data_IF_021928213849
#
_entry.id   IF_021928213849
#
_cell.length_a   1.000
_cell.length_b   1.000
_cell.length_c   1.000
_cell.angle_alpha   90.00
_cell.angle_beta   90.00
_cell.angle_gamma   90.00
#
_symmetry.space_group_name_H-M   'P 1'
#
loop_
_entity.id
_entity.type
_entity.pdbx_description
1 polymer ?
#
# COMPACT_ATOMS: atom_id res chain seq x y z
N UNK A 1 -12.40 50.97 2.61
CA UNK A 1 -12.69 49.84 3.08
C UNK A 1 -11.33 48.66 2.66
N UNK A 2 -11.32 48.16 4.23
CA UNK A 2 -10.43 47.46 4.27
C UNK A 2 -10.29 46.13 4.34
N UNK A 3 -9.48 45.04 3.62
CA UNK A 3 -10.23 43.98 3.61
C UNK A 3 -8.99 42.84 3.96
N UNK A 4 -9.75 41.42 4.36
CA UNK A 4 -8.29 40.59 5.13
C UNK A 4 -8.86 39.17 4.39
N UNK A 5 -8.24 38.36 4.24
CA UNK A 5 -8.34 37.07 4.03
C UNK A 5 -7.57 35.98 4.22
N UNK A 6 -7.78 34.52 5.07
CA UNK A 6 -6.96 33.72 5.41
C UNK A 6 -7.03 32.41 4.23
N UNK A 7 -6.32 31.66 3.68
CA UNK A 7 -6.14 30.54 3.15
C UNK A 7 -6.25 29.49 4.26
N UNK A 8 -6.77 28.51 4.27
CA UNK A 8 -6.54 27.27 5.09
C UNK A 8 -6.44 25.92 4.39
N UNK A 9 -5.54 24.87 4.35
CA UNK A 9 -5.24 24.07 3.73
C UNK A 9 -4.94 22.51 4.35
N UNK A 10 -5.34 21.70 3.85
CA UNK A 10 -5.54 20.36 4.19
C UNK A 10 -3.71 20.35 4.71
N UNK A 11 -3.30 19.96 5.46
CA UNK A 11 -1.65 19.72 6.41
C UNK A 11 -1.78 18.03 7.01
N UNK A 12 -1.08 17.00 6.58
CA UNK A 12 -0.50 16.05 7.12
C UNK A 12 0.60 15.57 7.47
N UNK A 13 1.10 14.45 7.94
CA UNK A 13 2.16 13.80 8.05
C UNK A 13 1.87 12.02 8.55
N UNK A 14 2.66 11.44 7.67
CA UNK A 14 2.89 9.97 7.92
C UNK A 14 3.84 10.06 8.60
N UNK A 15 3.99 8.54 9.46
CA UNK A 15 5.40 8.04 10.26
C UNK A 15 4.89 6.87 10.51
N UNK A 16 6.01 5.41 10.36
CA UNK A 16 7.28 6.30 9.63
C UNK A 16 6.97 6.33 8.63
N UNK A 17 8.24 7.47 7.83
CA UNK A 17 8.26 7.59 6.49
C UNK A 17 8.37 6.65 5.82
N UNK A 18 8.07 6.53 4.38
CA UNK A 18 8.53 5.68 3.40
C UNK A 18 9.60 5.60 2.99
N UNK A 19 10.20 4.33 2.61
CA UNK A 19 9.66 3.09 2.38
C UNK A 19 9.42 2.18 3.90
N UNK A 20 8.47 1.58 4.38
CA UNK A 20 7.99 0.55 5.22
C UNK A 20 8.96 -0.60 4.63
N UNK A 21 9.68 -1.23 5.85
CA UNK A 21 10.78 -2.30 5.59
C UNK A 21 10.38 -3.58 6.88
N UNK A 22 9.88 -4.46 6.10
CA UNK A 22 9.48 -6.02 6.95
C UNK A 22 10.37 -6.22 7.44
N UNK A 23 11.98 -6.33 6.72
CA UNK A 23 13.12 -7.04 6.68
C UNK A 23 12.54 -8.69 6.43
N UNK A 24 14.15 -9.20 6.31
CA UNK A 24 14.10 -10.34 6.09
C UNK A 24 13.05 -11.74 7.33
N UNK A 25 12.11 -12.46 6.15
CA UNK A 25 10.96 -13.29 7.08
C UNK A 25 11.15 -14.35 6.82
N UNK A 26 11.28 -15.46 7.33
CA UNK A 26 10.82 -17.04 7.42
C UNK A 26 9.71 -17.02 6.73
N UNK A 27 9.19 -18.31 5.82
CA UNK A 27 8.03 -18.61 4.92
C UNK A 27 7.20 -19.37 6.21
N UNK A 28 5.69 -18.50 5.79
CA UNK A 28 4.91 -19.33 6.58
C UNK A 28 4.76 -17.86 8.06
N UNK A 29 5.56 -16.93 8.35
CA UNK A 29 5.76 -15.75 9.36
C UNK A 29 4.79 -14.68 8.83
N UNK A 30 4.24 -14.22 9.92
CA UNK A 30 3.39 -13.15 9.50
C UNK A 30 3.96 -11.95 10.30
N UNK A 31 4.05 -10.80 9.60
CA UNK A 31 4.71 -9.58 10.79
C UNK A 31 3.15 -8.26 10.13
N UNK A 32 3.33 -7.60 11.05
CA UNK A 32 2.48 -6.54 11.12
C UNK A 32 3.14 -5.03 11.81
N UNK A 33 2.93 -3.97 10.76
CA UNK A 33 3.77 -2.70 11.09
C UNK A 33 2.36 -1.91 11.06
N UNK A 34 2.58 -0.45 11.25
CA UNK A 34 1.54 0.44 11.61
C UNK A 34 2.17 1.32 11.33
N UNK A 35 1.23 2.29 10.22
CA UNK A 35 1.96 3.83 9.60
C UNK A 35 0.84 4.65 10.40
N UNK A 36 0.94 5.66 10.60
CA UNK A 36 0.18 6.70 11.06
C UNK A 36 -0.18 7.86 10.63
N UNK A 37 -0.95 7.97 10.07
CA UNK A 37 -1.73 9.45 9.18
C UNK A 37 -2.04 10.37 10.07
N UNK A 38 -1.76 11.78 10.10
CA UNK A 38 -2.07 12.62 11.23
C UNK A 38 -2.68 13.69 10.45
N UNK A 39 -3.55 14.41 10.91
CA UNK A 39 -4.02 15.60 10.22
C UNK A 39 -3.61 16.85 11.43
N UNK A 40 -2.62 17.61 10.56
CA UNK A 40 -1.89 18.63 11.12
C UNK A 40 -2.43 19.92 10.97
N UNK A 41 -3.60 19.90 9.87
CA UNK A 41 -4.33 21.23 9.48
C UNK A 41 -5.40 21.39 10.52
N UNK A 42 -6.14 22.18 10.02
CA UNK A 42 -7.30 22.96 10.72
C UNK A 42 -8.92 22.24 9.94
N UNK A 43 -9.09 21.96 9.45
CA UNK A 43 -9.67 21.25 8.46
C UNK A 43 -9.85 19.85 8.69
N UNK A 44 -11.12 18.83 8.31
CA UNK A 44 -11.26 17.72 8.28
C UNK A 44 -10.72 16.94 7.44
N UNK A 45 -10.19 16.18 6.73
CA UNK A 45 -9.58 15.24 5.42
C UNK A 45 -10.37 13.97 5.63
N UNK A 46 -10.49 13.54 4.48
CA UNK A 46 -10.74 12.03 4.06
C UNK A 46 -9.87 11.49 3.52
N UNK A 47 -8.98 10.26 3.85
CA UNK A 47 -8.52 9.85 2.79
C UNK A 47 -9.04 8.61 2.16
N UNK A 48 -8.20 7.98 0.96
CA UNK A 48 -8.51 6.56 0.22
C UNK A 48 -6.75 6.20 0.11
N UNK A 49 -7.13 5.01 0.50
CA UNK A 49 -5.53 3.86 -0.23
C UNK A 49 -5.40 3.50 -1.23
N UNK A 50 -5.21 3.10 -2.38
CA UNK A 50 -5.05 2.63 -3.18
C UNK A 50 -3.72 2.31 -3.91
N UNK A 51 -3.92 0.93 -4.82
CA UNK A 51 -2.45 0.36 -5.88
C UNK A 51 -2.19 1.61 -6.42
N UNK A 52 -0.57 1.98 -6.63
CA UNK A 52 -0.17 2.45 -7.71
C UNK A 52 -0.41 2.37 -8.68
N UNK A 53 -0.58 2.94 -9.88
CA UNK A 53 -0.82 2.00 -11.53
C UNK A 53 0.48 1.40 -11.58
N UNK A 54 0.50 0.69 -12.39
CA UNK A 54 1.34 -0.69 -13.10
C UNK A 54 1.85 0.40 -14.07
N UNK A 55 2.93 0.80 -14.11
CA UNK A 55 3.43 1.31 -14.97
C UNK A 55 4.17 -0.25 -15.91
N UNK A 56 3.86 -0.25 -17.24
CA UNK A 56 3.82 -1.31 -17.80
C UNK A 56 5.19 -1.56 -18.64
N UNK A 57 6.49 -1.26 -17.29
CA UNK A 57 7.84 -1.43 -17.37
C UNK A 57 8.35 -1.94 -16.40
N UNK A 58 8.31 -3.04 -16.49
CA UNK A 58 9.45 -4.16 -15.84
C UNK A 58 8.95 -6.16 -16.08
N UNK A 59 9.09 -6.16 -17.34
CA UNK A 59 9.55 -7.26 -17.82
C UNK A 59 10.97 -7.12 -17.26
N UNK A 60 11.53 -8.14 -16.95
CA UNK A 60 13.69 -7.93 -16.71
C UNK A 60 13.53 -8.22 -15.50
N UNK A 61 12.97 -9.72 -15.07
CA UNK A 61 14.05 -10.39 -13.99
C UNK A 61 14.34 -11.45 -14.01
N UNK A 62 15.77 -11.24 -14.95
CA UNK A 62 16.51 -12.90 -15.95
C UNK A 62 16.66 -13.80 -14.65
N UNK A 63 16.13 -14.75 -15.02
CA UNK A 63 16.19 -16.41 -14.16
C UNK A 63 17.18 -17.02 -15.11
N UNK A 64 17.84 -17.40 -15.36
CA UNK A 64 19.15 -18.51 -15.92
C UNK A 64 19.59 -18.92 -15.49
N UNK A 65 19.35 -19.64 -14.68
CA UNK A 65 20.39 -21.63 -14.48
C UNK A 65 19.21 -22.42 -15.18
N UNK A 66 19.67 -22.95 -16.19
CA UNK A 66 19.72 -24.32 -16.84
C UNK A 66 20.32 -25.71 -15.94
N UNK A 67 18.87 -26.14 -16.49
CA UNK A 67 18.86 -28.03 -16.65
C UNK A 67 17.76 -28.49 -16.91
N UNK A 68 17.09 -28.73 -18.04
CA UNK A 68 16.85 -29.90 -18.85
C UNK A 68 16.17 -30.75 -17.88
N UNK A 69 14.84 -30.95 -17.77
CA UNK A 69 14.43 -32.03 -18.16
C UNK A 69 12.65 -32.14 -18.09
N UNK A 70 12.02 -32.97 -19.41
CA UNK A 70 11.11 -33.22 -20.13
C UNK A 70 9.51 -33.72 -19.65
N UNK A 71 8.75 -33.85 -19.99
CA UNK A 71 7.60 -32.91 -20.25
C UNK A 71 6.19 -33.53 -19.37
N UNK A 72 5.29 -32.57 -18.74
CA UNK A 72 3.89 -32.91 -18.67
C UNK A 72 2.92 -31.96 -18.33
N UNK A 73 2.07 -31.45 -18.93
CA UNK A 73 0.88 -31.07 -19.06
C UNK A 73 0.37 -30.27 -17.68
N UNK A 74 0.38 -28.87 -17.70
CA UNK A 74 -0.90 -28.39 -16.88
C UNK A 74 -0.83 -26.75 -17.92
N UNK A 75 -2.40 -26.60 -18.27
CA UNK A 75 -3.10 -26.02 -18.89
C UNK A 75 -2.77 -24.37 -17.90
N UNK A 76 -2.35 -23.07 -18.90
CA UNK A 76 -2.27 -22.27 -18.66
C UNK A 76 -2.98 -21.55 -17.75
N UNK A 77 -2.75 -21.24 -16.45
CA UNK A 77 -3.78 -20.22 -15.67
C UNK A 77 -3.38 -19.04 -15.84
N UNK A 78 -4.69 -18.40 -16.21
CA UNK A 78 -5.32 -17.65 -16.60
C UNK A 78 -4.99 -16.42 -15.36
N UNK A 79 -4.46 -15.09 -15.67
CA UNK A 79 -5.38 -13.87 -14.75
C UNK A 79 -3.96 -13.53 -13.40
N UNK A 80 -3.00 -13.25 -13.28
CA UNK A 80 -2.75 -12.96 -12.15
C UNK A 80 -3.95 -11.83 -11.53
N UNK A 81 -4.71 -12.30 -10.64
CA UNK A 81 -5.60 -11.55 -10.19
C UNK A 81 -5.55 -10.50 -9.42
N UNK A 82 -6.36 -9.30 -10.27
CA UNK A 82 -6.48 -7.74 -9.66
C UNK A 82 -6.81 -7.98 -8.21
N UNK A 83 -5.89 -6.67 -7.61
CA UNK A 83 -5.97 -6.06 -6.61
C UNK A 83 -7.75 -6.22 -6.22
N UNK A 84 -7.93 -6.86 -5.10
CA UNK A 84 -9.27 -6.83 -4.64
C UNK A 84 -10.06 -5.71 -3.68
N UNK A 85 -10.05 -4.79 -3.66
CA UNK A 85 -10.35 -3.83 -2.86
C UNK A 85 -12.30 -3.84 -2.32
N UNK A 86 -11.96 -4.78 -0.99
CA UNK A 86 -13.02 -5.18 -0.45
C UNK A 86 -13.38 -3.65 0.85
N UNK A 87 -14.57 -3.28 1.01
CA UNK A 87 -14.08 -2.45 2.14
C UNK A 87 -13.41 -2.49 3.33
N UNK A 88 -13.03 -1.76 3.31
CA UNK A 88 -11.84 -1.71 4.64
C UNK A 88 -10.68 -2.66 4.51
N UNK A 89 -9.84 -3.37 3.74
CA UNK A 89 -8.48 -3.55 3.41
C UNK A 89 -8.44 -3.84 1.71
N UNK A 90 -7.16 -3.74 1.55
CA UNK A 90 -6.41 -3.62 0.36
C UNK A 90 -5.63 -4.76 0.34
N UNK A 91 -5.54 -5.87 -0.66
CA UNK A 91 -4.52 -6.68 -0.68
C UNK A 91 -3.72 -6.96 -1.49
N UNK A 92 -2.65 -6.70 -1.51
CA UNK A 92 -1.15 -6.98 -2.71
C UNK A 92 0.17 -7.92 -2.26
N UNK A 93 -0.33 -8.47 -3.42
CA UNK A 93 0.71 -9.60 -2.99
C UNK A 93 0.63 -10.20 -1.92
N UNK A 94 1.83 -10.03 -1.05
CA UNK A 94 2.12 -10.71 0.57
C UNK A 94 1.20 -9.51 1.35
N UNK A 95 1.17 -8.55 0.60
CA UNK A 95 0.84 -7.39 1.83
C UNK A 95 -0.95 -7.14 1.83
N UNK A 96 -1.47 -6.60 3.10
CA UNK A 96 -3.17 -6.89 3.43
C UNK A 96 -2.68 -5.22 3.98
N UNK A 97 -3.33 -4.11 3.66
CA UNK A 97 -3.43 -2.86 4.49
C UNK A 97 -4.43 -2.55 4.97
N UNK A 98 -4.99 -2.08 5.79
CA UNK A 98 -6.14 -1.38 6.41
C UNK A 98 -6.14 -0.56 7.31
N UNK A 99 -6.61 0.39 7.84
CA UNK A 99 -8.24 1.04 6.94
C UNK A 99 -7.70 1.58 5.84
N UNK A 100 -8.03 1.25 4.46
CA UNK A 100 -7.62 1.81 3.15
C UNK A 100 -8.70 3.10 3.11
N UNK A 101 -9.36 3.07 3.99
CA UNK A 101 -10.19 4.77 3.73
C UNK A 101 -10.49 4.86 5.07
N UNK A 102 -10.90 6.65 5.50
CA UNK A 102 -11.61 7.23 6.55
C UNK A 102 -11.89 8.85 6.20
N UNK A 103 -12.03 9.16 7.47
CA UNK A 103 -11.97 10.69 7.87
C UNK A 103 -11.03 10.88 9.55
N UNK A 104 -10.71 11.79 9.05
CA UNK A 104 -9.40 12.25 10.56
C UNK A 104 -10.08 13.58 10.94
N UNK A 105 -10.46 14.05 11.59
CA UNK A 105 -11.07 15.60 12.52
C UNK A 105 -8.95 16.31 12.76
N UNK A 106 -9.10 17.86 12.40
CA UNK A 106 -8.17 18.68 13.14
C UNK A 106 -7.49 17.81 13.91
N UNK A 107 -6.56 18.10 14.44
CA UNK A 107 -5.20 16.84 14.91
C UNK A 107 -5.82 15.68 15.42
N UNK A 108 -6.63 14.74 14.49
CA UNK A 108 -6.84 13.77 14.55
C UNK A 108 -5.87 12.79 14.01
N UNK A 109 -5.61 11.47 14.25
CA UNK A 109 -4.38 10.40 13.76
C UNK A 109 -5.17 8.98 13.16
N UNK A 110 -5.17 8.82 12.41
CA UNK A 110 -5.66 7.10 12.19
C UNK A 110 -4.22 6.41 11.92
N UNK A 111 -4.45 5.04 12.36
CA UNK A 111 -3.64 4.24 12.65
C UNK A 111 -3.82 3.26 11.51
N UNK A 112 -2.86 2.94 9.97
CA UNK A 112 -3.18 2.09 9.72
C UNK A 112 -2.24 1.03 9.48
N UNK A 113 -3.08 -0.40 9.39
CA UNK A 113 -1.98 -1.64 9.97
C UNK A 113 -1.53 -2.02 7.84
N UNK A 114 -0.27 -2.68 7.88
CA UNK A 114 0.34 -3.12 7.05
C UNK A 114 1.33 -4.33 7.60
N UNK A 115 0.11 -5.64 7.30
CA UNK A 115 0.29 -6.75 7.08
C UNK A 115 1.09 -7.75 6.38
N UNK A 116 2.26 -8.21 6.58
CA UNK A 116 2.63 -9.02 5.48
C UNK A 116 3.18 -10.70 5.88
N UNK A 117 2.46 -11.45 4.81
CA UNK A 117 2.09 -12.54 5.23
C UNK A 117 3.87 -13.72 3.98
N UNK A 118 4.30 -13.83 4.77
CA UNK A 118 5.48 -14.49 3.94
C UNK A 118 5.06 -15.72 3.25
N UNK A 119 4.54 -15.64 2.63
CA UNK A 119 4.13 -16.95 1.96
C UNK A 119 4.99 -17.88 1.00
N UNK A 120 5.54 -16.74 0.19
CA UNK A 120 6.81 -17.53 -1.15
C UNK A 120 7.72 -16.68 -0.78
N UNK A 121 8.97 -17.67 -1.51
CA UNK A 121 10.34 -16.98 -1.54
C UNK A 121 10.46 -16.04 -2.43
N UNK A 122 11.58 -15.03 -1.80
CA UNK A 122 11.57 -13.71 -3.10
C UNK A 122 11.50 -12.85 -2.19
N UNK A 123 11.89 -11.59 -2.75
CA UNK A 123 11.78 -9.88 -2.22
C UNK A 123 10.52 -10.05 -2.87
N UNK A 124 9.68 -9.01 -2.26
CA UNK A 124 8.36 -8.17 -3.13
C UNK A 124 8.42 -6.49 -1.85
N UNK A 125 8.16 -5.71 -2.92
CA UNK A 125 8.12 -4.12 -3.53
C UNK A 125 6.71 -3.91 -3.74
N UNK A 126 5.71 -3.37 -2.91
CA UNK A 126 4.45 -2.87 -3.88
C UNK A 126 4.03 -1.58 -3.43
N UNK A 127 4.12 -0.46 -4.23
CA UNK A 127 3.78 0.89 -4.52
C UNK A 127 2.00 0.87 -3.69
N UNK A 128 2.27 1.97 -2.95
CA UNK A 128 0.93 2.83 -2.14
C UNK A 128 0.26 4.16 -2.73
N UNK A 129 -0.66 4.66 -2.98
CA UNK A 129 -1.01 6.01 -2.91
C UNK A 129 -2.18 6.26 -2.26
N UNK A 130 -1.97 7.58 -1.35
CA UNK A 130 -2.36 8.13 -0.21
C UNK A 130 -3.29 9.19 -0.59
N UNK A 131 -4.71 9.33 -1.35
CA UNK A 131 -5.09 10.24 -1.78
C UNK A 131 -5.73 11.03 -0.09
N UNK A 132 -5.30 12.22 -0.01
CA UNK A 132 -6.02 13.46 0.79
C UNK A 132 -7.52 13.94 -0.08
N UNK A 133 -8.12 13.84 0.66
CA UNK A 133 -8.70 14.80 -0.47
C UNK A 133 -10.36 15.63 0.72
N UNK A 134 -10.55 16.77 0.55
CA UNK A 134 -10.38 17.35 1.66
C UNK A 134 -11.78 18.59 0.39
N UNK A 135 -12.96 19.60 1.08
CA UNK A 135 -13.45 20.51 0.55
C UNK A 135 -12.58 22.07 0.76
#
# INVERSE_FOLDING_TARGET
>A
VRVSAKAVYSKYSIEPASPISFGAMMKGTKKTQTVVLENKGMLNFKFLIHQAPRNASALEGTSSKQRESAPSATKHSAGRKSSSETQGHLNLGMFTVSPCSGSIAPWGQQKITVECLAGQEGTCEEQLYIDIMGR
#
